data_IF_277543632091
#
_entry.id   IF_277543632091
#
_cell.length_a   1.000
_cell.length_b   1.000
_cell.length_c   1.000
_cell.angle_alpha   90.00
_cell.angle_beta   90.00
_cell.angle_gamma   90.00
#
_symmetry.space_group_name_H-M   'P 1'
#
loop_
_entity.id
_entity.type
_entity.pdbx_description
1 polymer ?
#
# COMPACT_ATOMS: atom_id res chain seq x y z
N UNK A 1 60.54 -52.79 -43.17
CA UNK A 1 60.23 -51.54 -44.20
C UNK A 1 59.54 -50.37 -43.31
N UNK A 2 61.01 -49.68 -43.74
CA UNK A 2 60.84 -48.13 -43.37
C UNK A 2 59.88 -47.08 -44.06
N UNK A 3 59.09 -45.90 -43.67
CA UNK A 3 58.85 -44.85 -44.73
C UNK A 3 57.91 -43.89 -43.60
N UNK A 4 58.61 -42.95 -42.76
CA UNK A 4 58.95 -41.56 -43.41
C UNK A 4 57.93 -40.89 -42.78
N UNK A 5 58.06 -39.97 -41.75
CA UNK A 5 58.21 -38.13 -41.63
C UNK A 5 57.02 -37.58 -42.72
N UNK A 6 56.19 -36.99 -41.96
CA UNK A 6 56.09 -35.25 -42.54
C UNK A 6 55.47 -34.56 -42.02
N UNK A 7 55.26 -33.90 -41.43
CA UNK A 7 54.67 -32.27 -41.31
C UNK A 7 55.18 -31.24 -41.74
N UNK A 8 54.81 -30.29 -42.55
CA UNK A 8 54.84 -29.10 -41.70
C UNK A 8 53.73 -28.22 -41.33
N UNK A 9 53.57 -27.42 -40.36
CA UNK A 9 53.34 -25.85 -40.01
C UNK A 9 52.31 -25.06 -41.47
N UNK A 10 51.21 -24.52 -40.73
CA UNK A 10 51.37 -23.11 -40.68
C UNK A 10 50.96 -21.93 -41.18
N UNK A 11 49.38 -21.39 -41.27
CA UNK A 11 48.96 -19.96 -41.72
C UNK A 11 47.34 -20.34 -41.05
N UNK A 12 47.19 -19.55 -39.86
CA UNK A 12 46.43 -18.40 -39.40
C UNK A 12 45.88 -17.75 -40.28
N UNK A 13 44.73 -17.91 -40.65
CA UNK A 13 43.42 -16.61 -40.82
C UNK A 13 42.64 -16.40 -39.90
N UNK A 14 42.15 -16.35 -38.53
CA UNK A 14 41.73 -15.22 -38.36
C UNK A 14 40.29 -14.67 -38.93
N UNK A 15 39.28 -14.25 -37.82
CA UNK A 15 38.35 -13.42 -38.49
C UNK A 15 36.85 -14.20 -38.29
N UNK A 16 36.13 -14.27 -37.45
CA UNK A 16 35.38 -13.73 -37.33
C UNK A 16 34.41 -14.16 -35.63
N UNK A 17 34.81 -14.35 -34.72
CA UNK A 17 34.19 -13.95 -33.36
C UNK A 17 32.62 -13.50 -33.82
N UNK A 18 31.52 -14.55 -33.87
CA UNK A 18 29.96 -14.53 -33.67
C UNK A 18 30.02 -13.94 -32.19
N UNK A 19 30.28 -12.45 -31.95
CA UNK A 19 30.21 -12.23 -30.79
C UNK A 19 28.28 -11.90 -30.33
N UNK A 20 28.06 -12.56 -29.13
CA UNK A 20 26.92 -12.19 -28.80
C UNK A 20 26.79 -11.10 -28.20
N UNK A 21 26.07 -9.82 -29.16
CA UNK A 21 25.32 -8.48 -28.36
C UNK A 21 25.12 -8.66 -27.06
N UNK A 22 26.09 -8.86 -25.99
CA UNK A 22 25.67 -8.12 -24.59
C UNK A 22 25.67 -6.84 -25.01
N UNK A 23 24.34 -6.13 -25.10
CA UNK A 23 24.28 -4.87 -24.88
C UNK A 23 23.77 -4.46 -23.48
N UNK A 24 25.35 -3.84 -23.41
CA UNK A 24 25.99 -3.54 -21.93
C UNK A 24 25.25 -2.03 -21.95
N UNK A 25 24.15 -1.64 -21.51
CA UNK A 25 23.59 -0.24 -20.78
C UNK A 25 24.55 -0.20 -20.07
N UNK A 26 25.56 0.76 -20.41
CA UNK A 26 26.63 1.44 -19.19
C UNK A 26 25.64 2.52 -18.58
N UNK A 27 24.69 2.29 -17.92
CA UNK A 27 24.25 3.08 -16.52
C UNK A 27 25.35 3.82 -16.08
N UNK A 28 26.03 5.27 -16.84
CA UNK A 28 26.70 5.89 -15.96
C UNK A 28 25.73 6.53 -14.70
N UNK A 29 26.43 6.53 -13.91
CA UNK A 29 25.37 7.05 -12.45
C UNK A 29 25.38 8.46 -12.78
N UNK A 30 24.10 8.86 -12.84
CA UNK A 30 23.43 9.73 -12.53
C UNK A 30 22.27 9.22 -11.23
N UNK A 31 22.93 10.41 -9.72
CA UNK A 31 21.99 10.11 -9.23
C UNK A 31 20.51 9.46 -8.97
N UNK A 32 20.52 8.43 -8.18
CA UNK A 32 19.45 7.46 -7.89
C UNK A 32 18.05 8.44 -7.84
N UNK A 33 17.67 8.69 -9.41
CA UNK A 33 15.55 9.00 -9.11
C UNK A 33 15.12 7.55 -8.42
N UNK A 34 14.58 8.00 -7.45
CA UNK A 34 14.38 6.81 -6.86
C UNK A 34 12.85 6.79 -6.97
N UNK A 35 12.19 5.93 -8.22
CA UNK A 35 10.73 5.65 -8.62
C UNK A 35 10.28 4.73 -7.37
N UNK A 36 9.10 4.77 -6.74
CA UNK A 36 8.05 4.64 -5.95
C UNK A 36 7.88 3.41 -6.33
N UNK A 37 8.26 2.87 -7.83
CA UNK A 37 7.77 1.41 -8.43
C UNK A 37 8.06 0.56 -7.89
N UNK A 38 7.55 -0.40 -7.13
CA UNK A 38 8.11 -2.37 -7.18
C UNK A 38 7.63 -2.78 -8.54
N UNK A 39 8.37 -3.69 -8.42
CA UNK A 39 8.19 -4.85 -10.33
C UNK A 39 6.52 -5.12 -9.68
N UNK A 40 5.67 -5.72 -10.21
CA UNK A 40 4.77 -6.28 -9.74
C UNK A 40 4.89 -8.41 -9.40
N UNK A 41 4.62 -8.42 -8.54
CA UNK A 41 5.08 -9.69 -7.66
C UNK A 41 3.65 -10.70 -8.42
N UNK A 42 2.65 -10.65 -8.69
CA UNK A 42 1.70 -11.66 -9.11
C UNK A 42 0.92 -10.54 -9.91
N UNK A 43 -0.26 -10.10 -11.03
CA UNK A 43 -1.27 -9.98 -11.57
C UNK A 43 -1.73 -11.30 -12.50
N UNK A 44 -3.38 -10.42 -12.05
CA UNK A 44 -4.40 -11.29 -12.49
C UNK A 44 -5.37 -10.35 -13.05
N UNK A 45 -5.90 -10.88 -14.51
CA UNK A 45 -6.81 -10.21 -15.10
C UNK A 45 -8.00 -11.14 -14.51
N UNK A 46 -9.22 -9.47 -14.50
CA UNK A 46 -10.49 -10.07 -13.91
C UNK A 46 -11.15 -10.02 -14.82
N UNK A 47 -12.10 -11.27 -14.86
CA UNK A 47 -13.45 -11.25 -15.70
C UNK A 47 -14.60 -10.06 -15.63
N UNK A 48 -15.70 -10.64 -16.50
CA UNK A 48 -17.00 -9.85 -16.01
C UNK A 48 -17.38 -10.93 -14.94
N UNK A 49 -18.03 -10.04 -14.03
CA UNK A 49 -18.48 -10.93 -12.61
C UNK A 49 -17.73 -11.62 -11.55
N UNK A 50 -16.79 -11.43 -12.04
CA UNK A 50 -15.17 -11.78 -10.83
C UNK A 50 -15.52 -11.31 -9.48
N UNK A 51 -15.63 -11.77 -8.31
CA UNK A 51 -16.00 -11.06 -7.20
C UNK A 51 -14.27 -10.21 -6.83
N UNK A 52 -14.10 -9.18 -6.77
CA UNK A 52 -12.78 -9.01 -6.76
C UNK A 52 -12.19 -9.29 -5.39
N UNK A 53 -12.94 -9.33 -3.84
CA UNK A 53 -12.22 -10.14 -3.20
C UNK A 53 -11.67 -11.10 -3.06
N UNK A 54 -12.46 -12.06 -4.07
CA UNK A 54 -12.63 -14.00 -3.60
C UNK A 54 -11.00 -13.68 -4.53
N UNK A 55 -10.90 -13.01 -5.74
CA UNK A 55 -9.78 -13.17 -6.37
C UNK A 55 -8.76 -12.59 -5.79
N UNK A 56 -8.56 -11.32 -5.49
CA UNK A 56 -7.26 -11.36 -4.53
C UNK A 56 -6.99 -11.80 -3.11
N UNK A 57 -7.96 -12.21 -2.64
CA UNK A 57 -7.68 -13.08 -1.61
C UNK A 57 -7.17 -14.65 -2.21
N UNK A 58 -7.58 -15.27 -3.31
CA UNK A 58 -6.60 -16.28 -3.68
C UNK A 58 -5.18 -15.75 -4.49
N UNK A 59 -4.81 -14.56 -4.71
CA UNK A 59 -3.73 -14.35 -5.08
C UNK A 59 -2.69 -14.00 -3.95
N UNK A 60 -3.58 -13.54 -3.26
CA UNK A 60 -2.40 -13.28 -1.89
C UNK A 60 -2.18 -14.47 -1.24
N UNK A 61 -3.05 -15.65 -1.05
CA UNK A 61 -2.79 -17.03 -0.90
C UNK A 61 -1.97 -17.34 -1.74
N UNK A 62 -1.65 -17.27 -2.54
CA UNK A 62 -0.70 -17.93 -3.42
C UNK A 62 0.65 -17.13 -3.22
N UNK A 63 0.72 -15.97 -3.42
CA UNK A 63 1.77 -15.06 -2.56
C UNK A 63 2.44 -15.54 -1.24
N UNK A 64 1.46 -15.95 -0.11
CA UNK A 64 2.06 -15.96 1.08
C UNK A 64 2.54 -17.65 0.86
N UNK A 65 1.81 -18.46 0.18
CA UNK A 65 2.35 -19.63 0.16
C UNK A 65 3.82 -20.08 -0.29
N UNK A 66 3.90 -19.22 -1.71
CA UNK A 66 5.09 -19.55 -2.17
C UNK A 66 6.35 -18.38 -0.74
N UNK A 67 5.86 -17.41 -0.40
CA UNK A 67 7.36 -17.16 0.52
C UNK A 67 7.36 -17.78 1.16
N UNK A 68 5.98 -18.64 1.97
CA UNK A 68 6.42 -19.93 2.80
C UNK A 68 7.35 -20.94 2.47
N UNK A 69 7.01 -21.56 1.32
CA UNK A 69 7.40 -22.51 0.67
C UNK A 69 9.02 -22.49 -0.05
N UNK A 70 9.30 -21.08 -0.08
CA UNK A 70 10.66 -20.60 -0.60
C UNK A 70 11.52 -20.35 0.58
N UNK A 71 11.00 -20.26 1.97
CA UNK A 71 11.46 -19.90 2.93
C UNK A 71 11.67 -18.59 3.80
N UNK A 72 11.41 -17.69 3.00
CA UNK A 72 11.62 -16.56 3.03
C UNK A 72 10.46 -15.87 4.71
N UNK A 73 9.96 -16.94 4.86
CA UNK A 73 8.64 -16.90 6.60
C UNK A 73 9.00 -17.77 6.79
N UNK A 74 9.26 -18.16 8.04
CA UNK A 74 9.33 -19.10 9.12
C UNK A 74 8.71 -18.82 10.14
N UNK A 75 8.24 -20.09 11.10
CA UNK A 75 7.27 -20.07 12.25
C UNK A 75 7.93 -18.99 13.14
N UNK A 76 7.55 -18.39 13.89
CA UNK A 76 8.36 -17.07 14.78
C UNK A 76 9.02 -15.54 13.97
N UNK A 77 8.72 -15.79 13.00
CA UNK A 77 8.77 -14.33 12.05
C UNK A 77 7.64 -13.65 12.24
N UNK A 78 7.95 -12.11 12.55
CA UNK A 78 6.90 -11.29 12.70
C UNK A 78 5.92 -11.94 11.19
N UNK A 79 4.90 -11.61 11.34
CA UNK A 79 3.76 -11.30 10.34
C UNK A 79 3.30 -10.73 9.21
N UNK A 80 3.07 -11.40 7.93
CA UNK A 80 3.12 -10.13 6.95
C UNK A 80 2.56 -8.92 6.82
N UNK A 81 2.91 -7.79 6.77
CA UNK A 81 1.77 -6.87 6.47
C UNK A 81 1.86 -6.65 5.21
N UNK A 82 0.18 -6.80 4.69
CA UNK A 82 -0.78 -6.95 4.01
C UNK A 82 -1.25 -5.71 3.87
N UNK A 83 -0.76 -4.33 2.51
CA UNK A 83 -0.99 -3.10 2.42
C UNK A 83 -1.92 -2.88 1.20
N UNK A 84 -3.55 -2.75 1.66
CA UNK A 84 -4.44 -2.62 0.76
C UNK A 84 -4.61 -0.54 0.46
N UNK A 85 -5.40 -0.20 -0.86
CA UNK A 85 -5.67 0.53 -0.88
C UNK A 85 -7.14 0.76 -0.76
N UNK A 86 -8.39 2.09 -0.39
CA UNK A 86 -9.43 2.63 -0.21
C UNK A 86 -10.92 1.44 -1.52
N UNK A 87 -10.06 0.99 -2.51
CA UNK A 87 -10.98 0.32 -3.16
C UNK A 87 -10.87 -1.14 -2.29
N UNK A 88 -9.96 -1.86 -1.37
CA UNK A 88 -10.38 -2.80 -0.97
C UNK A 88 -11.44 -2.91 -0.17
N UNK A 89 -12.06 -3.71 0.71
CA UNK A 89 -12.86 -3.44 2.08
C UNK A 89 -12.15 -4.71 2.89
N UNK A 90 -11.45 -3.43 4.13
CA UNK A 90 -10.66 -4.24 5.04
C UNK A 90 -11.28 -5.18 5.94
N UNK A 91 -12.68 -5.31 6.60
CA UNK A 91 -13.29 -5.79 6.96
C UNK A 91 -13.43 -7.83 6.72
N UNK A 92 -13.71 -7.75 4.96
CA UNK A 92 -13.80 -8.83 4.57
C UNK A 92 -12.05 -9.48 4.27
N UNK A 93 -11.73 -8.68 3.87
CA UNK A 93 -9.94 -9.27 3.65
C UNK A 93 -9.49 -9.70 5.26
N UNK A 94 -9.68 -8.97 5.67
CA UNK A 94 -9.29 -9.39 7.26
C UNK A 94 -10.00 -10.95 7.50
N UNK A 95 -11.38 -11.59 7.37
CA UNK A 95 -12.13 -12.13 7.45
C UNK A 95 -11.65 -13.77 6.72
N UNK A 96 -11.45 -13.21 5.41
CA UNK A 96 -11.46 -14.18 4.17
C UNK A 96 -9.78 -15.08 4.10
N UNK A 97 -8.90 -13.96 5.40
CA UNK A 97 -7.60 -14.74 5.11
C UNK A 97 -7.03 -14.74 6.50
N UNK A 98 -7.90 -14.96 7.94
CA UNK A 98 -7.40 -14.84 8.62
C UNK A 98 -7.15 -16.28 9.45
N UNK A 99 -6.71 -17.38 8.71
CA UNK A 99 -5.44 -17.96 8.70
C UNK A 99 -4.31 -18.43 7.75
N UNK A 100 -3.96 -16.71 7.30
CA UNK A 100 -2.45 -16.95 6.92
C UNK A 100 -2.11 -16.02 7.98
N UNK A 101 -0.78 -16.17 8.14
CA UNK A 101 0.00 -15.04 8.96
C UNK A 101 0.33 -13.90 8.54
N UNK A 102 -0.28 -13.10 8.36
CA UNK A 102 -0.82 -11.74 7.82
C UNK A 102 -1.23 -10.64 8.94
N UNK A 103 -1.03 -9.54 8.91
CA UNK A 103 -1.66 -8.30 9.39
C UNK A 103 -2.35 -7.59 7.85
N UNK A 104 -3.54 -7.17 8.29
CA UNK A 104 -4.37 -5.96 7.32
C UNK A 104 -4.25 -5.09 7.36
N UNK A 105 -3.46 -4.02 6.76
CA UNK A 105 -3.68 -2.51 6.60
C UNK A 105 -4.73 -2.13 5.50
N UNK A 106 -5.54 -1.48 5.75
CA UNK A 106 -6.11 -0.88 4.82
C UNK A 106 -6.76 0.55 4.73
N UNK A 107 -6.45 1.30 3.56
CA UNK A 107 -6.46 2.79 3.54
C UNK A 107 -8.64 2.78 3.82
N UNK A 108 -8.48 3.43 4.66
CA UNK A 108 -10.58 2.82 4.45
C UNK A 108 -10.69 4.48 3.45
N UNK A 109 -12.00 4.75 2.90
CA UNK A 109 -12.35 6.13 2.29
C UNK A 109 -13.11 6.79 3.54
N UNK A 110 -12.39 7.89 3.65
CA UNK A 110 -13.19 9.44 4.63
C UNK A 110 -14.47 9.29 4.51
N UNK A 111 -15.41 8.74 3.83
CA UNK A 111 -16.95 8.76 3.79
C UNK A 111 -17.60 7.54 4.69
N UNK A 112 -16.35 6.67 5.08
CA UNK A 112 -16.87 5.22 5.75
C UNK A 112 -17.11 5.80 7.33
N UNK A 113 -18.27 5.11 7.88
CA UNK A 113 -18.86 5.24 9.44
C UNK A 113 -18.19 3.56 9.94
N UNK A 114 -18.15 3.58 10.47
CA UNK A 114 -17.77 1.92 11.48
C UNK A 114 -18.64 2.48 12.59
N UNK A 115 -19.14 1.20 13.24
CA UNK A 115 -20.13 0.93 14.37
C UNK A 115 -19.37 0.58 15.45
N UNK A 116 -19.19 0.74 16.65
CA UNK A 116 -18.86 0.10 17.54
C UNK A 116 -19.93 -0.74 18.36
N UNK A 117 -19.40 -1.84 19.08
CA UNK A 117 -19.95 -3.13 19.58
C UNK A 117 -21.04 -2.31 20.37
N UNK A 118 -22.41 -3.04 20.25
CA UNK A 118 -23.81 -2.48 20.84
C UNK A 118 -23.35 -2.57 22.87
N UNK A 119 -23.56 -1.79 22.92
CA UNK A 119 -23.79 -1.88 24.67
C UNK A 119 -24.44 -3.03 25.21
N UNK A 120 -24.22 -3.79 26.49
CA UNK A 120 -24.64 -4.84 26.88
C UNK A 120 -25.88 -4.02 26.91
N UNK A 121 -27.36 -5.47 26.53
CA UNK A 121 -29.08 -4.85 26.69
C UNK A 121 -28.92 -5.19 28.50
N UNK A 122 -29.57 -3.75 29.05
CA UNK A 122 -29.91 -4.02 30.60
C UNK A 122 -31.42 -4.99 30.80
N UNK A 123 -31.34 -5.48 31.73
CA UNK A 123 -31.85 -6.49 32.82
C UNK A 123 -33.22 -5.44 32.40
N UNK A 124 -34.75 -6.35 32.17
CA UNK A 124 -35.81 -5.39 32.13
C UNK A 124 -35.93 -4.39 30.92
N UNK A 125 -35.20 -4.53 29.97
CA UNK A 125 -35.44 -3.83 28.89
C UNK A 125 -36.46 -4.59 28.05
N UNK A 126 -37.38 -4.02 27.97
CA UNK A 126 -38.43 -4.70 26.61
C UNK A 126 -37.77 -4.31 25.11
N UNK A 127 -38.09 -4.78 24.38
CA UNK A 127 -37.70 -5.30 23.18
C UNK A 127 -36.13 -5.73 22.46
N UNK A 128 -36.10 -5.55 21.14
CA UNK A 128 -34.81 -6.12 20.10
C UNK A 128 -33.95 -5.57 21.25
N UNK A 129 -32.70 -6.32 20.99
CA UNK A 129 -31.01 -5.43 21.74
C UNK A 129 -30.62 -5.02 20.69
N UNK A 130 -29.47 -3.57 20.64
CA UNK A 130 -29.38 -2.98 19.87
C UNK A 130 -28.25 -3.89 19.35
N UNK A 131 -28.38 -3.95 17.31
CA UNK A 131 -27.25 -5.07 16.98
C UNK A 131 -25.73 -3.88 16.76
N UNK A 132 -25.56 -2.21 17.28
CA UNK A 132 -24.94 -1.87 16.75
C UNK A 132 -24.29 -0.94 17.88
N UNK A 133 -23.49 -0.13 18.65
CA UNK A 133 -23.15 1.05 19.04
C UNK A 133 -23.06 2.08 18.38
N UNK A 134 -22.12 3.46 19.19
CA UNK A 134 -22.17 4.87 18.49
C UNK A 134 -21.55 4.58 16.97
N UNK A 135 -21.60 5.39 16.51
CA UNK A 135 -20.55 5.95 15.10
C UNK A 135 -18.67 6.03 15.46
N UNK A 136 -18.38 6.00 14.28
CA UNK A 136 -17.05 6.57 14.02
C UNK A 136 -17.43 6.69 12.96
N UNK A 137 -17.78 8.18 12.68
CA UNK A 137 -17.59 8.31 10.85
C UNK A 137 -16.30 8.75 10.69
N UNK A 138 -15.54 8.61 9.45
CA UNK A 138 -14.35 9.28 8.96
C UNK A 138 -14.23 10.45 9.06
N UNK A 139 -15.44 10.90 8.60
CA UNK A 139 -15.89 12.64 7.76
C UNK A 139 -16.00 13.17 9.49
N UNK A 140 -16.29 12.83 10.52
CA UNK A 140 -16.28 14.00 11.40
C UNK A 140 -15.86 13.47 12.60
N UNK A 141 -14.57 14.34 13.37
CA UNK A 141 -13.99 14.08 14.28
C UNK A 141 -14.67 13.82 15.74
N UNK A 142 -15.54 14.74 15.64
CA UNK A 142 -16.68 14.76 16.99
C UNK A 142 -16.84 13.31 17.10
N UNK A 143 -17.32 12.32 16.37
CA UNK A 143 -17.67 11.34 16.23
C UNK A 143 -16.27 10.52 17.54
N UNK A 144 -15.39 10.74 17.04
CA UNK A 144 -14.18 9.95 17.39
C UNK A 144 -14.09 9.56 18.65
N UNK A 145 -13.73 9.21 19.81
CA UNK A 145 -13.72 8.89 20.99
C UNK A 145 -12.06 9.47 21.04
N UNK A 146 -11.57 9.29 22.61
CA UNK A 146 -10.48 9.25 22.98
C UNK A 146 -9.37 8.50 22.28
N UNK A 147 -8.19 8.75 21.49
CA UNK A 147 -7.38 7.30 20.77
C UNK A 147 -6.51 7.15 22.30
N UNK A 148 -6.72 6.05 21.90
CA UNK A 148 -6.00 5.03 23.04
C UNK A 148 -4.76 4.76 22.77
N UNK A 149 -3.82 4.79 21.13
CA UNK A 149 -2.69 4.94 20.95
C UNK A 149 -2.39 5.84 20.34
N UNK A 150 -1.44 7.19 20.69
CA UNK A 150 -1.48 8.33 19.65
C UNK A 150 0.26 8.21 19.64
N UNK A 151 0.69 8.42 18.52
CA UNK A 151 2.03 8.80 18.26
C UNK A 151 2.46 10.11 17.07
N UNK A 152 3.80 10.37 17.07
CA UNK A 152 4.02 11.63 16.43
C UNK A 152 5.34 11.09 16.28
N UNK A 153 5.54 10.97 14.82
CA UNK A 153 7.14 10.79 14.61
C UNK A 153 7.52 12.30 13.48
N UNK A 154 8.41 12.03 13.17
CA UNK A 154 9.26 13.28 12.02
C UNK A 154 10.07 11.77 11.09
N UNK A 155 8.95 12.61 9.56
CA UNK A 155 9.52 11.41 8.42
C UNK A 155 10.49 12.72 7.83
N UNK A 156 11.60 12.62 7.19
CA UNK A 156 12.50 12.84 6.17
C UNK A 156 11.78 13.29 5.10
N UNK A 157 10.89 12.78 4.94
CA UNK A 157 10.08 13.43 3.06
C UNK A 157 9.01 13.42 3.44
N UNK A 158 8.37 13.36 4.41
CA UNK A 158 6.91 13.82 4.13
C UNK A 158 6.31 14.84 5.29
N UNK A 159 7.47 15.26 6.47
CA UNK A 159 7.01 15.84 7.76
C UNK A 159 6.31 15.03 8.54
N UNK A 160 6.23 15.91 9.78
CA UNK A 160 5.58 14.70 10.85
C UNK A 160 4.49 14.24 10.18
N UNK A 161 4.25 12.88 10.63
CA UNK A 161 3.47 11.76 10.21
C UNK A 161 2.38 11.97 12.44
N UNK A 162 1.36 11.89 11.93
CA UNK A 162 0.47 11.42 13.14
C UNK A 162 -0.21 10.03 13.18
N UNK A 163 0.29 9.17 13.91
CA UNK A 163 -0.79 8.26 13.99
C UNK A 163 -1.66 7.98 14.99
N UNK A 164 -3.02 7.90 15.42
CA UNK A 164 -4.47 7.67 15.87
C UNK A 164 -4.19 6.40 15.95
N UNK A 165 -4.62 5.39 16.82
CA UNK A 165 -4.96 4.07 16.69
C UNK A 165 -6.25 4.39 17.81
N UNK A 166 -7.60 3.67 17.41
CA UNK A 166 -8.87 3.21 18.61
C UNK A 166 -8.72 1.89 18.80
N UNK A 167 -9.31 1.04 19.10
CA UNK A 167 -9.97 -0.15 19.26
C UNK A 167 -11.63 -0.40 19.38
N UNK A 168 -11.93 -0.07 18.27
CA UNK A 168 -13.34 -0.07 18.86
C UNK A 168 -14.61 -1.59 18.60
N UNK A 169 -13.70 -2.39 18.31
CA UNK A 169 -14.18 -3.82 18.40
C UNK A 169 -13.10 -4.86 17.82
N UNK A 170 -11.50 -5.11 18.40
CA UNK A 170 -11.03 -6.19 17.87
C UNK A 170 -10.45 -5.61 16.45
N UNK A 171 -10.18 -4.34 16.14
CA UNK A 171 -10.12 -4.11 14.64
C UNK A 171 -9.90 -2.22 14.67
N UNK A 172 -7.82 -2.37 15.37
CA UNK A 172 -7.42 -1.53 15.60
C UNK A 172 -7.54 -0.24 13.86
N UNK A 173 -8.54 0.37 14.13
CA UNK A 173 -8.28 1.81 12.70
C UNK A 173 -7.13 2.73 13.32
N UNK A 174 -6.55 2.64 12.47
CA UNK A 174 -5.15 3.88 12.42
C UNK A 174 -5.28 4.95 11.11
N UNK A 175 -5.17 6.29 11.84
CA UNK A 175 -5.49 7.51 11.03
C UNK A 175 -4.07 8.02 11.24
N UNK A 176 -3.54 7.99 9.91
CA UNK A 176 -2.30 8.50 9.39
C UNK A 176 -2.22 9.71 9.31
N UNK A 177 -2.62 10.88 9.73
CA UNK A 177 -2.34 12.47 8.76
C UNK A 177 -1.50 13.15 8.01
N UNK A 178 -1.46 12.67 7.20
CA UNK A 178 -0.35 13.70 5.98
C UNK A 178 -1.04 14.89 5.54
N UNK A 179 -1.67 15.77 6.04
CA UNK A 179 -2.27 16.95 5.78
C UNK A 179 -0.89 17.80 5.42
N UNK A 180 0.39 17.95 5.17
CA UNK A 180 1.32 18.54 4.66
C UNK A 180 1.37 18.89 3.21
N UNK A 181 0.68 17.90 2.44
CA UNK A 181 0.52 18.32 0.85
C UNK A 181 0.20 19.12 0.08
N UNK A 182 -0.51 20.06 1.15
CA UNK A 182 -1.35 21.29 0.08
C UNK A 182 -1.22 22.26 0.97
N UNK A 183 -0.55 22.74 1.94
CA UNK A 183 -0.18 24.21 2.65
C UNK A 183 1.35 24.44 2.37
N UNK A 184 1.62 25.41 1.21
CA UNK A 184 2.61 26.54 0.94
C UNK A 184 1.86 27.21 0.02
N UNK A 185 1.10 27.36 0.09
CA UNK A 185 0.26 28.63 -0.73
C UNK A 185 1.26 29.99 0.38
N UNK A 186 2.52 30.26 0.11
CA UNK A 186 2.80 31.55 0.29
C UNK A 186 1.80 32.98 -0.06
N UNK A 187 1.06 33.73 0.52
CA UNK A 187 0.76 34.72 -0.05
C UNK A 187 1.99 35.40 -0.72
N UNK A 188 2.18 35.55 -2.11
CA UNK A 188 2.07 36.70 -2.85
C UNK A 188 2.06 38.15 -2.47
N UNK A 189 2.41 38.88 -1.88
CA UNK A 189 2.17 40.49 -1.71
C UNK A 189 3.29 41.11 -2.17
N UNK A 190 2.99 42.48 -3.13
CA UNK A 190 4.14 42.99 -3.77
C UNK A 190 5.06 43.79 -3.30
N UNK A 191 5.96 44.76 -3.82
CA UNK A 191 6.81 45.18 -2.88
C UNK A 191 6.10 46.30 -2.25
N UNK A 192 5.17 46.52 -2.01
CA UNK A 192 3.96 47.83 -1.32
C UNK A 192 3.12 46.77 -0.52
N UNK A 193 3.18 45.86 -0.09
CA UNK A 193 3.03 44.95 0.84
C UNK A 193 1.14 44.51 0.75
N UNK A 194 0.49 44.20 -0.41
CA UNK A 194 -0.58 44.15 -0.37
C UNK A 194 -0.65 42.84 -1.48
N UNK A 195 -1.57 41.83 -0.58
CA UNK A 195 -1.71 40.65 -0.80
C UNK A 195 -2.43 40.52 -2.31
N UNK A 196 -1.98 40.35 -3.10
CA UNK A 196 -2.98 39.33 -4.06
C UNK A 196 -3.76 38.13 -4.33
N UNK A 197 -4.89 38.34 -4.45
CA UNK A 197 -5.76 37.13 -4.13
C UNK A 197 -5.69 36.29 -5.70
N UNK A 198 -5.54 34.78 -5.76
CA UNK A 198 -5.62 34.15 -6.77
C UNK A 198 -6.96 34.07 -7.24
N UNK A 199 -7.52 34.05 -7.97
CA UNK A 199 -8.83 33.68 -8.61
C UNK A 199 -8.79 32.16 -8.57
N UNK A 200 -9.80 31.66 -7.42
CA UNK A 200 -9.71 30.48 -7.14
C UNK A 200 -10.99 29.97 -7.70
N UNK A 201 -10.85 29.35 -8.52
CA UNK A 201 -11.76 28.46 -9.94
C UNK A 201 -12.87 27.89 -9.40
N UNK A 202 -14.00 28.85 -9.35
CA UNK A 202 -15.40 27.84 -9.32
C UNK A 202 -15.45 26.73 -9.65
N UNK A 203 -15.96 25.57 -8.87
CA UNK A 203 -16.51 24.44 -9.56
C UNK A 203 -17.41 23.66 -8.29
N UNK A 204 -18.67 24.47 -7.98
CA UNK A 204 -19.67 24.40 -7.80
C UNK A 204 -19.88 22.81 -8.48
N UNK A 205 -20.20 21.57 -8.01
CA UNK A 205 -20.48 20.58 -8.26
C UNK A 205 -21.73 20.46 -7.87
N UNK A 206 -23.49 20.92 -7.80
CA UNK A 206 -25.02 20.39 -7.47
C UNK A 206 -24.84 19.42 -8.53
N UNK A 207 -25.77 18.29 -7.45
CA UNK A 207 -26.16 17.47 -7.95
C UNK A 207 -27.72 16.82 -7.46
N UNK A 208 -28.42 17.09 -8.76
CA UNK A 208 -30.29 16.87 -8.57
C UNK A 208 -30.52 15.71 -7.73
#
# INVERSE_FOLDING_TARGET
>A
MRGTHGGPAGRVEEGADRTIVRDRVRHRSRAAERSSCTAPLDVVRLAPGDDVATVTAAQVRGVVNRLIVGGHRQSGDPDILLVAGAGYVGPRASHVLADLPIVVLVRMRSDRVLRRPAPPHPPGTMGRPRRHGGEFAFGDPSTWAEPEVAGRTKTRLYGPAHARAWDPAGTSTVQTDSRSLHRAGTEARDEEGKVLTPLANDASFTAN
#
